data_IF_202022682443
#
_entry.id   IF_202022682443
#
_cell.length_a   1.000
_cell.length_b   1.000
_cell.length_c   1.000
_cell.angle_alpha   90.00
_cell.angle_beta   90.00
_cell.angle_gamma   90.00
#
_symmetry.space_group_name_H-M   'P 1'
#
loop_
_entity.id
_entity.type
_entity.pdbx_description
1 polymer ?
#
# COMPACT_ATOMS: atom_id res chain seq x y z
N UNK A 1 -72.46 14.62 12.06
CA UNK A 1 -71.06 13.55 11.94
C UNK A 1 -70.36 13.88 11.11
N UNK A 2 -68.53 13.44 10.89
CA UNK A 2 -67.14 13.56 9.85
C UNK A 2 -67.09 14.89 9.14
N UNK A 3 -66.11 15.28 10.64
CA UNK A 3 -65.04 16.84 9.68
C UNK A 3 -63.36 16.76 9.81
N UNK A 4 -63.59 15.77 11.19
CA UNK A 4 -62.33 15.61 12.18
C UNK A 4 -61.75 14.25 11.01
N UNK A 5 -61.60 13.87 10.48
CA UNK A 5 -61.18 12.75 9.96
C UNK A 5 -59.74 13.01 8.67
N UNK A 6 -60.04 13.85 8.13
CA UNK A 6 -59.24 14.65 7.00
C UNK A 6 -57.75 15.08 7.15
N UNK A 7 -57.86 16.07 8.85
CA UNK A 7 -56.74 16.52 9.15
C UNK A 7 -55.69 15.85 10.40
N UNK A 8 -57.02 14.51 10.63
CA UNK A 8 -55.72 13.95 10.77
C UNK A 8 -54.68 12.93 10.36
N UNK A 9 -55.23 12.26 8.84
CA UNK A 9 -54.45 11.95 8.00
C UNK A 9 -53.19 12.59 7.69
N UNK A 10 -53.09 14.21 7.04
CA UNK A 10 -52.58 14.58 6.68
C UNK A 10 -51.00 15.22 8.20
N UNK A 11 -51.69 15.25 9.14
CA UNK A 11 -50.79 15.36 10.01
C UNK A 11 -49.89 14.30 10.28
N UNK A 12 -50.57 13.24 10.21
CA UNK A 12 -50.06 11.78 10.42
C UNK A 12 -48.77 11.68 9.76
N UNK A 13 -49.67 11.67 7.69
CA UNK A 13 -48.05 12.10 6.97
C UNK A 13 -47.29 12.82 6.95
N UNK A 14 -47.26 14.01 7.49
CA UNK A 14 -46.25 15.10 7.45
C UNK A 14 -45.42 14.75 8.77
N UNK A 15 -45.60 14.26 10.20
CA UNK A 15 -44.86 13.78 10.87
C UNK A 15 -43.99 12.20 10.84
N UNK A 16 -44.55 11.59 9.90
CA UNK A 16 -43.99 10.38 8.81
C UNK A 16 -42.54 10.75 8.06
N UNK A 17 -43.47 11.90 7.37
CA UNK A 17 -42.13 12.32 6.47
C UNK A 17 -41.13 13.14 6.95
N UNK A 18 -40.96 14.21 7.96
CA UNK A 18 -40.41 15.07 9.24
C UNK A 18 -39.29 13.59 9.67
N UNK A 19 -39.71 12.41 10.35
CA UNK A 19 -38.54 11.15 10.70
C UNK A 19 -38.32 10.78 9.87
N UNK A 20 -38.66 10.30 8.55
CA UNK A 20 -37.83 10.23 7.54
C UNK A 20 -36.44 10.87 6.97
N UNK A 21 -36.85 11.68 6.94
CA UNK A 21 -35.65 13.20 6.45
C UNK A 21 -35.09 13.10 7.58
N UNK A 22 -35.21 13.11 8.91
CA UNK A 22 -33.96 13.39 10.11
C UNK A 22 -33.34 11.91 10.13
N UNK A 23 -34.12 10.68 10.44
CA UNK A 23 -32.87 9.77 9.67
C UNK A 23 -32.27 9.32 8.46
N UNK A 24 -32.17 10.01 7.13
CA UNK A 24 -31.44 9.69 6.28
C UNK A 24 -30.35 10.74 6.56
N UNK A 25 -30.41 12.15 6.91
CA UNK A 25 -29.39 13.36 7.27
C UNK A 25 -28.87 12.91 8.94
N UNK A 26 -29.38 11.72 9.67
CA UNK A 26 -28.65 11.67 10.61
C UNK A 26 -27.63 10.18 10.18
N UNK A 27 -27.53 9.63 9.33
CA UNK A 27 -26.47 8.94 8.33
C UNK A 27 -25.26 9.13 7.62
N UNK A 28 -25.37 10.69 7.43
CA UNK A 28 -23.93 11.66 7.06
C UNK A 28 -23.32 11.69 7.82
N UNK A 29 -23.73 11.51 9.14
CA UNK A 29 -22.90 12.47 10.14
C UNK A 29 -22.26 11.73 10.71
N UNK A 30 -22.09 9.71 10.57
CA UNK A 30 -21.63 8.76 10.85
C UNK A 30 -20.30 8.93 10.41
N UNK A 31 -20.09 8.65 9.16
CA UNK A 31 -19.39 8.84 7.90
C UNK A 31 -18.47 9.76 8.34
N UNK A 32 -18.91 10.97 8.63
CA UNK A 32 -18.01 11.94 8.65
C UNK A 32 -17.25 12.27 10.55
N UNK A 33 -17.76 11.42 11.30
CA UNK A 33 -16.99 11.94 12.61
C UNK A 33 -16.06 10.55 12.75
N UNK A 34 -15.73 9.46 12.11
CA UNK A 34 -14.91 8.73 12.55
C UNK A 34 -13.66 8.96 11.20
N UNK A 35 -13.77 9.77 10.55
CA UNK A 35 -12.98 10.20 9.48
C UNK A 35 -11.50 10.63 9.91
N UNK A 36 -11.57 11.59 11.42
CA UNK A 36 -10.64 12.47 11.73
C UNK A 36 -9.66 11.24 12.67
N UNK A 37 -9.91 10.55 13.55
CA UNK A 37 -9.18 9.25 14.36
C UNK A 37 -8.66 8.11 13.32
N UNK A 38 -9.63 7.88 12.21
CA UNK A 38 -9.07 7.21 11.03
C UNK A 38 -7.84 7.63 10.27
N UNK A 39 -7.57 8.89 10.03
CA UNK A 39 -6.80 9.99 9.44
C UNK A 39 -5.65 9.94 10.29
N UNK A 40 -5.72 9.85 11.79
CA UNK A 40 -4.46 9.78 12.34
C UNK A 40 -4.20 8.89 12.87
N UNK A 41 -4.51 7.78 12.90
CA UNK A 41 -4.25 6.34 13.11
C UNK A 41 -3.51 5.97 11.82
N UNK A 42 -4.15 6.48 10.76
CA UNK A 42 -3.15 5.88 9.27
C UNK A 42 -2.32 7.05 8.85
N UNK A 43 -1.78 8.29 9.66
CA UNK A 43 -0.73 8.74 9.97
C UNK A 43 0.41 8.35 10.87
N UNK A 44 -0.39 8.02 11.66
CA UNK A 44 0.74 7.23 12.94
C UNK A 44 1.10 5.62 12.25
N UNK A 45 1.30 4.87 11.27
CA UNK A 45 1.04 3.76 10.34
C UNK A 45 1.76 4.31 9.09
N UNK A 46 2.08 5.68 9.03
CA UNK A 46 2.96 5.73 8.19
C UNK A 46 4.34 5.08 8.53
N UNK A 47 4.89 4.37 7.24
CA UNK A 47 6.51 3.98 7.47
C UNK A 47 7.10 5.26 7.80
N UNK A 48 8.13 5.04 8.86
CA UNK A 48 9.26 5.88 9.23
C UNK A 48 9.99 6.03 7.95
N UNK A 49 10.66 7.09 7.65
CA UNK A 49 11.22 7.66 6.38
C UNK A 49 11.06 9.17 5.61
N UNK A 50 11.52 9.44 4.62
CA UNK A 50 11.37 10.14 3.56
C UNK A 50 11.13 9.38 1.97
N UNK A 51 9.63 9.87 1.70
CA UNK A 51 9.63 9.74 0.12
C UNK A 51 10.43 10.05 -0.69
N UNK A 52 11.05 11.59 -0.83
CA UNK A 52 12.03 11.98 -1.38
C UNK A 52 13.46 11.23 -1.52
N UNK A 53 14.08 11.14 -0.20
CA UNK A 53 15.23 10.58 -0.11
C UNK A 53 15.04 8.97 -0.55
N UNK A 54 14.00 8.24 -0.13
CA UNK A 54 13.54 6.52 -0.69
C UNK A 54 13.77 6.87 -2.38
N UNK A 55 12.76 7.81 -2.76
CA UNK A 55 13.22 8.12 -4.58
C UNK A 55 14.52 8.46 -4.94
N UNK A 56 15.34 9.10 -4.19
CA UNK A 56 16.63 9.50 -4.72
C UNK A 56 17.39 8.32 -4.69
N UNK A 57 17.60 7.02 -3.81
CA UNK A 57 18.42 5.94 -3.52
C UNK A 57 17.64 4.64 -4.61
N UNK A 58 16.10 5.03 -4.55
CA UNK A 58 15.91 3.95 -5.50
C UNK A 58 16.22 4.28 -7.14
N UNK A 59 15.74 5.58 -7.57
CA UNK A 59 16.40 5.96 -8.68
C UNK A 59 17.96 5.64 -9.29
N UNK A 60 18.83 5.25 -8.07
CA UNK A 60 20.19 5.48 -8.59
C UNK A 60 20.53 3.96 -8.27
N UNK A 61 20.18 3.30 -7.75
CA UNK A 61 20.38 1.92 -7.20
C UNK A 61 19.42 0.50 -7.57
N UNK A 62 18.33 1.13 -8.17
CA UNK A 62 17.03 0.20 -8.31
C UNK A 62 16.24 0.26 -9.46
N UNK A 63 16.52 1.22 -9.66
CA UNK A 63 15.30 1.26 -11.35
C UNK A 63 16.34 0.74 -12.99
N UNK A 64 17.02 0.61 -12.54
CA UNK A 64 17.90 0.49 -13.67
C UNK A 64 16.98 -1.85 -14.17
N UNK A 65 16.98 -1.90 -12.83
CA UNK A 65 16.30 -3.09 -12.92
C UNK A 65 14.47 -3.83 -12.57
N UNK A 66 14.14 -2.89 -12.11
CA UNK A 66 12.60 -2.82 -11.77
C UNK A 66 11.76 -1.65 -12.43
N UNK A 67 12.48 -0.87 -13.05
CA UNK A 67 11.96 0.54 -13.95
C UNK A 67 12.03 1.22 -13.07
N UNK A 68 11.88 3.18 -13.74
CA UNK A 68 11.96 3.99 -13.13
C UNK A 68 10.92 4.27 -11.99
N UNK A 69 9.55 3.72 -12.23
CA UNK A 69 7.95 3.32 -12.07
C UNK A 69 8.06 2.66 -11.09
N UNK A 70 9.02 1.44 -10.83
CA UNK A 70 9.10 0.19 -10.21
C UNK A 70 8.30 -1.06 -10.73
N UNK A 71 7.74 -0.40 -11.71
CA UNK A 71 6.42 -1.14 -12.43
C UNK A 71 7.43 -2.85 -12.99
N UNK A 72 8.64 -2.29 -12.86
CA UNK A 72 9.10 -3.69 -13.82
C UNK A 72 9.65 -3.61 -15.17
N UNK A 73 10.86 -4.18 -15.49
CA UNK A 73 11.50 -4.47 -16.66
C UNK A 73 11.72 -5.97 -17.00
N UNK A 74 11.85 -6.49 -18.41
CA UNK A 74 12.87 -7.71 -18.32
C UNK A 74 13.72 -8.26 -17.71
N UNK A 75 14.66 -7.26 -16.70
CA UNK A 75 15.75 -7.99 -16.01
C UNK A 75 14.98 -7.56 -14.58
N UNK A 76 13.90 -6.79 -14.06
CA UNK A 76 13.66 -7.00 -12.87
C UNK A 76 11.67 -7.41 -12.38
N UNK A 77 11.41 -7.71 -11.76
CA UNK A 77 9.88 -7.80 -11.00
C UNK A 77 9.29 -6.68 -11.23
N UNK A 78 7.85 -6.68 -11.19
CA UNK A 78 6.96 -4.94 -10.58
C UNK A 78 7.25 -5.61 -9.37
N UNK A 79 7.45 -4.34 -8.36
CA UNK A 79 7.63 -4.35 -6.76
C UNK A 79 6.09 -4.49 -6.26
N UNK A 80 5.35 -3.26 -7.30
CA UNK A 80 4.23 -3.01 -6.54
C UNK A 80 3.30 -4.32 -5.46
N UNK A 81 2.60 -5.23 -6.16
CA UNK A 81 2.07 -6.81 -5.74
C UNK A 81 2.97 -7.00 -4.80
N UNK A 82 4.33 -7.05 -4.77
CA UNK A 82 4.84 -7.26 -3.42
C UNK A 82 4.80 -6.69 -2.48
N UNK A 83 5.25 -4.90 -2.40
CA UNK A 83 4.78 -4.29 -1.60
C UNK A 83 3.97 -3.80 -0.92
N UNK A 84 2.52 -4.36 -1.51
CA UNK A 84 1.13 -4.44 -0.80
C UNK A 84 1.23 -5.19 -0.05
N UNK A 85 1.78 -6.14 -0.08
CA UNK A 85 1.80 -7.46 1.32
C UNK A 85 3.16 -7.45 1.98
N UNK A 86 3.94 -6.94 1.69
CA UNK A 86 5.45 -6.72 2.44
C UNK A 86 5.43 -5.43 3.31
N UNK A 87 5.41 -6.08 4.70
CA UNK A 87 6.10 -5.33 6.21
C UNK A 87 7.57 -5.05 6.42
N UNK A 88 8.05 -3.79 6.78
CA UNK A 88 9.13 -3.38 6.74
C UNK A 88 10.30 -4.17 7.07
N UNK A 89 10.10 -4.91 8.20
CA UNK A 89 11.26 -5.94 8.55
C UNK A 89 11.52 -6.74 7.79
N UNK A 90 10.52 -7.37 6.90
CA UNK A 90 10.71 -8.42 5.70
C UNK A 90 11.11 -7.46 4.34
N UNK A 91 11.01 -6.78 3.82
CA UNK A 91 11.63 -5.71 3.23
C UNK A 91 13.04 -5.61 3.31
N UNK A 92 13.34 -5.08 4.76
CA UNK A 92 14.91 -5.15 4.75
C UNK A 92 15.73 -6.83 4.80
N UNK A 93 15.25 -7.50 5.33
CA UNK A 93 15.66 -8.68 5.20
C UNK A 93 16.16 -9.21 3.73
N UNK A 94 14.63 -8.44 2.92
CA UNK A 94 14.74 -9.47 1.36
C UNK A 94 16.14 -8.08 0.33
N UNK A 95 16.47 -7.17 1.23
CA UNK A 95 17.07 -5.94 0.44
C UNK A 95 18.83 -5.61 0.61
N UNK A 96 18.50 -6.26 2.28
CA UNK A 96 20.29 -5.95 2.84
C UNK A 96 20.81 -7.28 2.85
N UNK A 97 20.20 -8.38 3.38
CA UNK A 97 20.29 -9.67 3.20
C UNK A 97 20.23 -11.02 2.21
N UNK A 98 18.75 -10.72 1.35
CA UNK A 98 18.42 -11.46 0.47
C UNK A 98 17.89 -12.51 1.01
N UNK A 99 16.79 -12.52 2.77
CA UNK A 99 17.07 -13.73 3.44
C UNK A 99 15.87 -14.34 2.61
N UNK A 100 14.99 -13.75 2.31
CA UNK A 100 13.90 -13.83 1.59
C UNK A 100 13.23 -14.11 0.11
N UNK A 101 14.70 -13.80 -0.76
CA UNK A 101 14.57 -14.38 -2.59
C UNK A 101 14.55 -16.01 -2.57
N UNK A 102 15.10 -16.61 -1.86
CA UNK A 102 15.13 -18.07 -1.83
C UNK A 102 14.32 -19.11 -2.23
N UNK A 103 12.80 -19.07 -1.96
CA UNK A 103 12.18 -19.50 -1.92
C UNK A 103 10.49 -18.97 -2.38
N UNK A 104 10.22 -19.41 -3.35
CA UNK A 104 8.85 -18.48 -4.09
C UNK A 104 7.77 -18.81 -3.54
N UNK A 105 7.16 -17.83 -3.65
CA UNK A 105 5.62 -17.69 -2.72
C UNK A 105 4.74 -18.97 -4.00
N UNK A 106 4.49 -19.58 -3.15
CA UNK A 106 3.52 -20.86 -3.89
C UNK A 106 4.17 -22.24 -4.12
N UNK A 107 5.98 -22.41 -4.44
CA UNK A 107 6.35 -23.48 -5.33
C UNK A 107 6.46 -24.41 -3.58
N UNK A 108 6.88 -25.64 -3.91
CA UNK A 108 6.97 -26.90 -2.50
C UNK A 108 8.40 -26.50 -2.54
N UNK A 109 9.11 -26.80 -1.44
CA UNK A 109 11.08 -26.95 -1.96
C UNK A 109 11.45 -27.77 -2.57
N UNK A 110 10.66 -28.70 -3.06
CA UNK A 110 11.31 -29.95 -3.90
C UNK A 110 11.26 -29.27 -5.77
N UNK A 111 10.21 -28.82 -5.51
CA UNK A 111 10.41 -27.97 -7.26
C UNK A 111 11.17 -27.48 -7.13
N UNK A 112 11.81 -26.49 -6.31
CA UNK A 112 12.57 -25.42 -6.47
C UNK A 112 13.91 -25.72 -6.15
N UNK A 113 14.16 -27.03 -5.29
CA UNK A 113 15.73 -27.70 -5.72
C UNK A 113 15.71 -28.41 -6.53
N UNK A 114 14.78 -28.64 -7.85
CA UNK A 114 14.85 -29.54 -8.69
C UNK A 114 15.36 -28.20 -9.98
N UNK A 115 14.91 -26.96 -9.95
CA UNK A 115 15.58 -26.14 -10.90
C UNK A 115 15.95 -25.32 -10.28
N UNK A 116 16.69 -24.94 -9.12
CA UNK A 116 18.23 -24.68 -8.82
C UNK A 116 19.34 -25.89 -9.25
N UNK A 117 19.05 -27.13 -9.49
CA UNK A 117 20.13 -28.33 -9.91
C UNK A 117 20.00 -28.61 -10.86
N UNK A 118 18.56 -28.02 -11.88
CA UNK A 118 18.95 -27.90 -13.17
C UNK A 118 19.27 -26.61 -14.01
N UNK A 119 19.90 -25.60 -13.29
CA UNK A 119 20.81 -24.37 -13.53
C UNK A 119 19.44 -23.58 -14.93
N UNK A 120 18.25 -23.89 -14.58
CA UNK A 120 17.48 -23.30 -15.37
C UNK A 120 16.56 -22.01 -14.80
N UNK A 121 17.50 -20.96 -14.35
CA UNK A 121 17.09 -19.74 -13.63
C UNK A 121 18.28 -19.05 -14.09
N UNK A 122 17.71 -18.21 -14.83
CA UNK A 122 18.64 -16.93 -15.42
C UNK A 122 19.17 -16.05 -14.43
N UNK A 123 20.88 -15.97 -13.69
CA UNK A 123 20.51 -15.13 -12.84
C UNK A 123 20.53 -13.37 -12.71
N UNK A 124 19.68 -12.71 -13.08
CA UNK A 124 19.01 -11.83 -12.59
C UNK A 124 18.94 -11.71 -10.98
N UNK A 125 20.04 -12.02 -10.61
CA UNK A 125 20.10 -12.47 -9.00
C UNK A 125 20.40 -10.69 -8.79
N UNK A 126 19.46 -10.00 -7.93
CA UNK A 126 19.28 -8.90 -7.11
C UNK A 126 20.49 -8.86 -6.30
N UNK A 127 21.03 -7.76 -6.28
CA UNK A 127 22.52 -8.10 -5.24
C UNK A 127 21.69 -7.75 -3.76
N UNK A 128 23.13 -8.22 -3.12
CA UNK A 128 22.40 -8.39 -1.29
C UNK A 128 23.32 -6.93 -1.25
N UNK A 129 22.22 -5.90 -0.65
CA UNK A 129 22.76 -4.44 -0.27
C UNK A 129 23.40 -4.04 0.87
N UNK A 130 23.92 -5.22 1.83
CA UNK A 130 24.00 -4.61 3.23
C UNK A 130 25.56 -3.84 3.06
N UNK A 131 26.28 -4.06 2.35
CA UNK A 131 27.92 -3.26 2.07
C UNK A 131 27.56 -1.85 1.42
N UNK A 132 26.41 -1.64 0.87
CA UNK A 132 26.16 -0.53 0.13
C UNK A 132 25.94 0.77 0.70
N UNK A 133 26.66 1.48 0.93
CA UNK A 133 26.32 2.85 2.42
C UNK A 133 25.14 3.43 2.09
N UNK A 134 24.99 3.90 0.62
CA UNK A 134 23.65 4.78 0.57
C UNK A 134 22.29 3.52 0.47
N UNK A 135 22.57 2.82 0.46
CA UNK A 135 21.40 1.64 0.84
C UNK A 135 20.70 1.63 2.33
N UNK A 136 21.68 1.05 2.69
CA UNK A 136 21.55 0.94 4.08
C UNK A 136 21.39 1.64 4.85
N UNK A 137 21.93 3.19 4.82
CA UNK A 137 21.01 4.08 5.49
C UNK A 137 20.07 4.91 5.15
N UNK A 138 19.81 4.61 3.81
CA UNK A 138 18.33 4.76 3.91
C UNK A 138 17.56 3.90 3.25
N UNK A 139 17.62 2.98 3.90
CA UNK A 139 16.59 1.47 3.99
C UNK A 139 15.30 1.85 4.24
N UNK A 140 15.07 2.33 5.13
CA UNK A 140 13.76 2.98 5.68
C UNK A 140 12.79 3.61 4.76
N UNK A 141 13.27 4.91 4.03
CA UNK A 141 13.38 6.01 3.18
C UNK A 141 13.02 5.17 2.05
N UNK A 142 13.29 4.15 1.58
CA UNK A 142 13.07 3.32 -0.01
C UNK A 142 11.70 2.41 0.38
N UNK A 143 11.87 1.81 1.69
CA UNK A 143 10.44 1.76 2.16
C UNK A 143 9.46 1.98 1.94
N UNK A 144 9.82 3.47 2.74
CA UNK A 144 8.97 4.79 2.57
C UNK A 144 8.01 5.28 1.05
N UNK A 145 9.04 5.09 -0.01
CA UNK A 145 8.71 5.35 -1.43
C UNK A 145 7.89 4.25 -1.82
N UNK A 146 8.39 3.25 -1.64
CA UNK A 146 7.87 1.98 -2.38
C UNK A 146 6.65 1.28 -1.47
N UNK A 147 6.65 1.36 -0.72
CA UNK A 147 5.17 1.70 0.08
C UNK A 147 4.26 2.61 -0.27
N UNK A 148 4.04 4.06 -0.31
CA UNK A 148 3.32 5.10 -0.47
C UNK A 148 3.34 4.68 -1.84
N UNK A 149 4.23 4.24 -3.45
CA UNK A 149 3.79 3.91 -4.47
C UNK A 149 2.76 2.63 -4.79
N UNK A 150 2.91 1.79 -3.60
CA UNK A 150 2.20 0.36 -3.80
C UNK A 150 0.63 1.14 -3.37
N UNK A 151 0.43 2.11 -1.82
CA UNK A 151 -0.27 2.30 -1.67
C UNK A 151 -1.15 3.60 -2.70
N UNK A 152 -0.61 3.74 -3.92
CA UNK A 152 -1.31 4.80 -4.71
C UNK A 152 -1.02 6.00 -3.92
N UNK A 153 -0.29 6.38 -3.13
CA UNK A 153 -0.01 7.89 -2.06
C UNK A 153 1.13 8.61 -3.02
N UNK A 154 1.75 7.81 -3.44
CA UNK A 154 2.90 8.80 -4.41
C UNK A 154 2.58 7.59 -5.86
N UNK A 155 3.27 8.50 -6.84
CA UNK A 155 3.20 8.06 -8.32
C UNK A 155 4.49 7.68 -8.77
N UNK A 156 4.35 7.55 -10.25
CA UNK A 156 6.42 7.62 -10.75
C UNK A 156 7.17 8.21 -10.43
N UNK A 157 6.90 9.82 -10.65
CA UNK A 157 7.78 10.77 -10.97
C UNK A 157 8.35 11.56 -9.68
N UNK A 158 8.89 11.91 -9.81
CA UNK A 158 10.24 12.68 -8.35
C UNK A 158 8.57 13.53 -7.28
N UNK A 159 9.02 13.09 -6.16
CA UNK A 159 8.21 13.30 -4.82
C UNK A 159 8.43 15.09 -4.87
N UNK A 160 7.89 15.73 -4.14
CA UNK A 160 7.81 16.88 -3.28
C UNK A 160 8.73 16.86 -2.36
N UNK A 161 9.53 17.26 -2.05
CA UNK A 161 10.17 17.43 -0.62
C UNK A 161 9.53 18.12 0.21
#
# INVERSE_FOLDING_TARGET
MNKKIGTWRWRAAAVAAMAGTALLLGGCALEFGNSKPARAVARWLQPTGSVYSGWRVYQSRCASCHGTAATGTELGPDLMPLMRTMGPRRFVGLVLQRYDWARPVGQSPESWIDQAVQRREHPVAMPAWQEEPAVNAHIMDLYAYLSARADGRQNGDRPTP
#
